data_IF_940727323781
#
_entry.id   IF_940727323781
#
_cell.length_a   1.000
_cell.length_b   1.000
_cell.length_c   1.000
_cell.angle_alpha   90.00
_cell.angle_beta   90.00
_cell.angle_gamma   90.00
#
_symmetry.space_group_name_H-M   'P 1'
#
loop_
_entity.id
_entity.type
_entity.pdbx_description
1 polymer ?
#
# COMPACT_ATOMS: atom_id res chain seq x y z
N UNK A 1 -32.64 13.18 7.09
CA UNK A 1 -31.95 12.42 7.01
C UNK A 1 -30.41 12.18 7.44
N UNK A 2 -29.87 11.55 8.75
CA UNK A 2 -28.73 12.47 9.12
C UNK A 2 -27.63 11.23 8.04
N UNK A 3 -27.01 11.64 7.44
CA UNK A 3 -25.48 11.50 6.37
C UNK A 3 -25.01 10.30 7.75
N UNK A 4 -24.92 8.93 7.79
CA UNK A 4 -23.67 8.46 8.21
C UNK A 4 -22.88 9.19 7.63
N UNK A 5 -21.80 9.36 8.78
CA UNK A 5 -20.35 9.59 8.68
C UNK A 5 -19.85 8.71 7.97
N UNK A 6 -19.01 9.04 6.84
CA UNK A 6 -17.96 8.33 5.29
C UNK A 6 -17.50 7.84 6.31
N UNK A 7 -17.12 6.52 6.83
CA UNK A 7 -16.03 5.95 7.81
C UNK A 7 -14.83 6.09 6.26
N UNK A 8 -13.40 6.52 7.22
CA UNK A 8 -12.57 6.85 6.64
C UNK A 8 -12.21 5.83 5.43
N UNK A 9 -11.24 6.66 4.54
CA UNK A 9 -11.17 5.09 3.05
C UNK A 9 -9.75 5.14 3.56
N UNK A 10 -9.12 5.74 4.12
CA UNK A 10 -7.48 4.98 4.43
C UNK A 10 -7.61 4.94 6.24
N UNK A 11 -7.56 3.72 6.89
CA UNK A 11 -7.91 2.99 8.43
C UNK A 11 -6.45 2.60 8.55
N UNK A 12 -6.42 3.06 10.01
CA UNK A 12 -5.16 2.51 10.42
C UNK A 12 -5.61 0.99 11.12
N UNK A 13 -4.60 0.53 11.68
CA UNK A 13 -5.41 -0.76 12.86
C UNK A 13 -6.58 -0.67 13.67
N UNK A 14 -6.52 0.69 14.94
CA UNK A 14 -7.45 1.19 15.50
C UNK A 14 -8.88 1.27 15.05
N UNK A 15 -8.80 1.88 13.80
CA UNK A 15 -10.31 2.06 12.76
C UNK A 15 -10.76 0.57 12.15
N UNK A 16 -9.64 0.04 11.88
CA UNK A 16 -9.90 -1.74 11.24
C UNK A 16 -10.40 -2.67 12.13
N UNK A 17 -10.33 -2.64 13.68
CA UNK A 17 -10.72 -3.08 14.30
C UNK A 17 -11.75 -2.67 15.43
N UNK A 18 -12.31 -1.95 14.64
CA UNK A 18 -13.45 -1.29 15.46
C UNK A 18 -13.69 -1.02 17.08
N UNK A 19 -12.63 -0.93 18.04
CA UNK A 19 -12.03 -0.94 19.40
C UNK A 19 -12.18 -2.87 19.63
N UNK A 20 -12.11 -3.62 19.36
CA UNK A 20 -12.74 -5.16 19.61
C UNK A 20 -10.93 -5.82 19.97
N UNK A 21 -9.92 -4.39 19.94
CA UNK A 21 -8.45 -4.87 20.31
C UNK A 21 -7.74 -6.38 19.84
N UNK A 22 -8.26 -7.18 18.75
CA UNK A 22 -7.88 -8.24 18.59
C UNK A 22 -6.45 -8.87 17.99
N UNK A 23 -5.76 -7.73 17.37
CA UNK A 23 -4.21 -7.69 17.35
C UNK A 23 -3.83 -6.20 17.70
N UNK A 24 -2.73 -6.38 18.24
CA UNK A 24 -2.31 -5.31 19.17
C UNK A 24 -1.09 -4.55 18.20
N UNK A 25 -0.68 -5.60 17.06
CA UNK A 25 -0.33 -4.07 15.61
C UNK A 25 -0.49 -4.78 14.49
N UNK A 26 0.01 -3.80 13.07
CA UNK A 26 0.04 -3.81 11.97
C UNK A 26 0.33 -5.27 11.64
N UNK A 27 1.46 -5.58 12.09
CA UNK A 27 2.29 -6.60 11.42
C UNK A 27 1.28 -7.81 12.22
N UNK A 28 0.95 -8.00 13.54
CA UNK A 28 0.58 -8.96 13.96
C UNK A 28 -0.54 -9.87 13.09
N UNK A 29 -1.67 -8.63 12.17
CA UNK A 29 -2.74 -8.86 11.26
C UNK A 29 -2.13 -9.18 10.43
N UNK A 30 -1.18 -8.38 9.44
CA UNK A 30 -0.19 -8.88 8.44
C UNK A 30 -0.29 -10.48 8.38
N UNK A 31 0.81 -10.85 9.54
CA UNK A 31 1.13 -12.11 9.13
C UNK A 31 -0.23 -12.99 9.61
N UNK A 32 -0.75 -12.64 10.41
CA UNK A 32 -2.17 -13.41 10.57
C UNK A 32 -2.73 -14.01 9.11
N UNK A 33 -3.28 -13.01 8.55
CA UNK A 33 -3.70 -12.70 7.49
C UNK A 33 -2.73 -13.60 6.11
N UNK A 34 -1.78 -13.98 6.06
CA UNK A 34 -0.09 -14.18 5.51
C UNK A 34 -0.93 -15.65 5.77
N UNK A 35 -1.35 -16.06 6.64
CA UNK A 35 -1.00 -17.75 7.07
C UNK A 35 -1.95 -18.25 5.49
N UNK A 36 -2.85 -17.64 5.32
CA UNK A 36 -3.04 -18.70 4.32
C UNK A 36 -2.50 -17.86 2.87
N UNK A 37 -1.12 -18.80 2.22
CA UNK A 37 -0.35 -19.07 1.53
C UNK A 37 -0.94 -18.99 0.01
N UNK A 38 -2.46 -19.31 0.00
CA UNK A 38 -2.91 -18.72 -1.35
C UNK A 38 -3.51 -17.41 -1.64
N UNK A 39 -3.16 -16.54 -0.59
CA UNK A 39 -3.13 -14.96 -0.94
C UNK A 39 -2.11 -14.99 -2.71
N UNK A 40 -2.65 -14.00 -3.11
CA UNK A 40 -2.19 -13.91 -4.68
C UNK A 40 -0.50 -12.80 -3.99
N UNK A 41 -0.83 -12.05 -3.62
CA UNK A 41 0.42 -11.35 -3.30
C UNK A 41 1.04 -11.24 -2.59
N UNK A 42 0.89 -12.63 -1.83
CA UNK A 42 1.79 -13.02 -0.52
C UNK A 42 2.80 -12.81 -0.49
N UNK A 43 3.86 -12.93 -1.23
CA UNK A 43 5.38 -12.81 -1.30
C UNK A 43 5.99 -11.14 -1.55
N UNK A 44 4.99 -10.45 -2.38
CA UNK A 44 4.96 -9.09 -2.10
C UNK A 44 4.53 -8.33 -0.76
N UNK A 45 4.01 -8.91 -0.39
CA UNK A 45 3.47 -8.07 0.95
C UNK A 45 3.97 -8.75 2.11
N UNK A 46 4.61 -10.05 1.86
CA UNK A 46 5.94 -10.48 3.09
C UNK A 46 6.78 -9.20 2.75
N UNK A 47 7.59 -9.05 1.79
CA UNK A 47 8.36 -8.56 1.62
C UNK A 47 8.39 -7.02 1.85
N UNK A 48 7.25 -6.34 1.77
CA UNK A 48 7.19 -4.83 1.77
C UNK A 48 7.27 -5.16 3.13
N UNK A 49 6.32 -5.77 4.47
CA UNK A 49 6.40 -5.93 5.55
C UNK A 49 7.30 -5.77 6.08
N UNK A 50 8.58 -6.63 5.84
CA UNK A 50 10.07 -6.50 6.65
C UNK A 50 10.48 -5.64 6.28
N UNK A 51 10.37 -4.64 5.13
CA UNK A 51 11.27 -3.62 4.95
C UNK A 51 10.46 -2.10 5.24
N UNK A 52 9.08 -1.96 6.03
CA UNK A 52 8.60 -0.65 5.96
C UNK A 52 9.18 -0.20 7.39
N UNK A 53 9.15 1.12 7.03
CA UNK A 53 9.40 1.96 8.66
C UNK A 53 8.32 2.04 9.65
N UNK A 54 8.42 1.45 10.00
CA UNK A 54 7.46 0.91 11.11
C UNK A 54 7.37 2.05 12.42
N UNK A 55 8.84 2.61 12.38
CA UNK A 55 8.50 3.73 13.53
C UNK A 55 8.53 5.18 12.76
N UNK A 56 8.54 4.94 11.13
CA UNK A 56 8.18 6.59 10.70
C UNK A 56 6.52 6.84 10.31
N UNK A 57 6.32 5.64 9.98
CA UNK A 57 4.40 5.58 9.82
C UNK A 57 4.23 4.09 10.08
N UNK A 58 2.82 4.11 10.62
CA UNK A 58 2.04 3.41 10.44
C UNK A 58 1.39 2.59 9.43
N UNK A 59 1.62 1.17 9.32
CA UNK A 59 1.24 0.49 7.83
C UNK A 59 -0.06 0.80 7.95
N UNK A 60 -0.95 1.11 6.93
CA UNK A 60 -2.43 1.18 6.79
C UNK A 60 -2.92 0.82 5.77
N UNK A 61 -4.50 0.91 5.47
CA UNK A 61 -5.36 0.10 4.93
C UNK A 61 -6.67 0.92 4.21
N UNK A 62 -6.36 0.50 2.75
CA UNK A 62 -7.56 0.78 1.99
C UNK A 62 -8.53 -0.24 1.54
N UNK A 63 -10.27 -0.08 2.11
CA UNK A 63 -10.81 -1.17 2.16
C UNK A 63 -11.35 -1.66 0.70
N UNK A 64 -11.42 -1.25 -0.45
CA UNK A 64 -11.73 -1.47 -1.86
C UNK A 64 -11.01 -1.10 -2.97
N UNK A 65 -10.54 -1.66 -3.54
CA UNK A 65 -9.95 -3.03 -2.99
C UNK A 65 -9.25 -3.01 -2.05
N UNK A 66 -9.32 -4.32 -1.13
CA UNK A 66 -8.67 -4.36 0.26
C UNK A 66 -6.81 -4.05 -0.17
N UNK A 67 -6.02 -3.20 0.33
CA UNK A 67 -4.58 -3.02 -0.44
C UNK A 67 -4.01 -2.67 1.05
N UNK A 68 -2.77 -2.92 1.37
CA UNK A 68 -2.02 -1.83 2.50
C UNK A 68 -0.97 -1.22 1.77
N UNK A 69 -0.65 -0.30 2.06
CA UNK A 69 0.24 0.78 2.35
C UNK A 69 1.28 1.18 3.10
N UNK A 70 2.48 0.68 2.81
CA UNK A 70 3.58 0.69 3.06
C UNK A 70 4.53 1.77 3.14
N UNK A 71 5.55 2.31 3.65
CA UNK A 71 6.30 3.42 3.78
C UNK A 71 8.44 2.80 3.68
N UNK A 72 8.83 2.82 2.56
CA UNK A 72 9.86 2.49 2.26
C UNK A 72 10.91 3.42 2.28
N UNK A 73 12.23 3.51 2.56
CA UNK A 73 13.50 3.62 2.42
C UNK A 73 14.23 3.24 1.22
N UNK A 74 14.38 4.28 0.01
CA UNK A 74 15.03 4.24 -0.76
C UNK A 74 16.35 4.75 -0.35
N UNK A 75 17.12 4.92 -1.97
CA UNK A 75 19.00 5.96 -1.64
C UNK A 75 18.49 7.07 -1.14
N UNK A 76 18.20 7.70 -1.45
CA UNK A 76 17.74 9.93 -1.52
C UNK A 76 16.47 9.76 -1.66
N UNK A 77 14.98 9.11 -1.12
CA UNK A 77 13.94 9.24 -0.95
C UNK A 77 13.16 8.13 -0.34
N UNK A 78 11.84 8.53 0.20
CA UNK A 78 11.12 7.81 0.72
C UNK A 78 10.00 7.18 -0.05
N UNK A 79 9.43 5.86 -0.49
CA UNK A 79 8.51 5.71 -1.20
C UNK A 79 7.21 4.99 -0.19
N UNK A 80 5.86 6.07 -0.27
CA UNK A 80 4.93 5.23 -0.02
C UNK A 80 4.67 3.92 -1.59
N UNK A 81 4.35 2.62 -1.31
CA UNK A 81 3.93 1.64 -1.89
C UNK A 81 2.79 1.17 -1.58
N UNK A 82 1.49 1.20 -2.30
CA UNK A 82 0.54 0.86 -2.38
C UNK A 82 0.28 -0.38 -2.94
N UNK A 83 -0.32 -2.03 -2.09
CA UNK A 83 -0.22 -3.40 -2.52
C UNK A 83 -1.12 -3.99 -2.11
N UNK A 84 -2.33 -4.42 -3.52
CA UNK A 84 -3.75 -5.20 -3.16
C UNK A 84 -3.30 -6.24 -2.72
N UNK A 85 -3.98 -7.15 -1.75
CA UNK A 85 -4.32 -8.76 -1.10
C UNK A 85 -4.42 -9.06 -2.25
N UNK A 86 -5.42 -9.75 -3.04
CA UNK A 86 -5.40 -10.76 -3.94
C UNK A 86 -6.35 -10.41 -4.93
N UNK A 87 -6.03 -9.18 -5.18
CA UNK A 87 -6.64 -8.41 -6.77
C UNK A 87 -5.31 -7.88 -7.80
N UNK A 88 -5.46 -7.88 -8.94
CA UNK A 88 -4.80 -8.06 -10.35
C UNK A 88 -4.01 -6.67 -10.36
N UNK A 89 -4.35 -5.55 -9.88
CA UNK A 89 -3.70 -4.49 -10.06
C UNK A 89 -2.44 -3.97 -9.72
N UNK A 90 -1.67 -3.01 -10.16
CA UNK A 90 0.07 -3.14 -9.99
C UNK A 90 0.08 -2.51 -8.60
N UNK A 91 1.51 -3.02 -7.97
CA UNK A 91 1.97 -2.09 -7.19
C UNK A 91 1.90 -0.59 -7.86
N UNK A 92 1.41 0.49 -6.67
CA UNK A 92 1.35 1.37 -6.66
C UNK A 92 2.41 2.35 -5.20
N UNK A 93 3.14 3.35 -6.54
CA UNK A 93 4.54 4.26 -5.73
C UNK A 93 4.55 5.88 -5.98
N UNK A 94 4.61 5.44 -4.68
CA UNK A 94 4.34 7.63 -4.79
C UNK A 94 5.94 7.61 -4.06
N UNK A 95 6.75 8.38 -4.86
CA UNK A 95 8.52 8.56 -4.40
C UNK A 95 8.24 10.31 -3.76
N UNK A 96 9.16 10.31 -2.63
CA UNK A 96 8.69 11.38 -1.70
C UNK A 96 10.52 11.74 -1.33
N UNK A 97 10.47 13.68 -1.92
CA UNK A 97 11.67 13.89 -1.19
C UNK A 97 11.60 13.97 0.46
N UNK A 98 12.92 13.23 1.10
CA UNK A 98 12.72 13.10 2.60
C UNK A 98 12.55 14.43 3.11
N UNK A 99 12.60 15.51 3.14
CA UNK A 99 12.58 16.79 3.59
C UNK A 99 10.70 17.26 3.21
N UNK A 100 10.55 16.22 2.79
CA UNK A 100 8.62 17.09 2.12
C UNK A 100 8.02 15.64 2.95
N UNK A 101 7.83 14.84 3.63
CA UNK A 101 7.21 13.67 4.02
C UNK A 101 6.11 14.13 4.59
N UNK A 102 6.07 14.85 5.65
CA UNK A 102 4.55 15.17 6.33
C UNK A 102 3.49 16.07 4.99
N UNK A 103 4.10 17.35 4.36
CA UNK A 103 3.23 17.74 2.93
C UNK A 103 2.78 16.47 1.79
N UNK A 104 3.78 15.59 1.56
CA UNK A 104 3.35 14.79 0.45
C UNK A 104 2.39 13.61 0.91
N UNK A 105 2.58 12.96 2.27
CA UNK A 105 1.67 12.10 3.18
C UNK A 105 -0.21 12.52 2.93
N UNK A 106 -0.04 14.26 2.56
CA UNK A 106 -0.95 14.41 2.72
C UNK A 106 -1.58 14.74 1.09
N UNK A 107 -0.97 14.69 0.27
CA UNK A 107 -0.96 15.00 -0.94
C UNK A 107 -1.28 13.33 -1.59
N UNK A 108 -0.61 12.46 -1.04
CA UNK A 108 -0.93 10.74 -1.62
C UNK A 108 -2.19 10.55 -0.45
N UNK A 109 -2.55 11.20 0.62
CA UNK A 109 -3.74 10.97 1.17
C UNK A 109 -5.45 11.29 0.25
N UNK A 110 -4.63 12.22 -0.53
CA UNK A 110 -6.11 13.04 -1.49
C UNK A 110 -6.07 11.78 -2.74
N UNK A 111 -4.57 10.92 -3.46
CA UNK A 111 -4.53 10.23 -4.22
C UNK A 111 -5.82 9.28 -4.01
N UNK A 112 -5.32 7.96 -2.84
CA UNK A 112 -6.28 7.76 -2.19
C UNK A 112 -7.55 7.41 -2.17
N UNK A 113 -7.71 9.07 -2.13
CA UNK A 113 -9.26 9.07 -2.21
C UNK A 113 -9.66 9.06 -3.39
N UNK A 114 -9.46 9.77 -3.95
CA UNK A 114 -9.58 9.89 -5.99
C UNK A 114 -9.68 8.35 -5.90
N UNK A 115 -8.76 7.13 -6.15
CA UNK A 115 -9.22 5.70 -6.35
C UNK A 115 -10.17 5.80 -6.05
N UNK A 116 -10.39 5.77 -4.47
CA UNK A 116 -11.54 5.01 -3.73
C UNK A 116 -13.13 6.07 -4.65
N UNK A 117 -12.84 7.38 -4.71
CA UNK A 117 -14.28 7.56 -5.41
C UNK A 117 -14.37 7.87 -6.34
N UNK A 118 -13.44 7.76 -7.34
CA UNK A 118 -13.52 7.83 -9.11
C UNK A 118 -13.20 7.14 -9.57
N UNK A 119 -12.35 5.75 -8.71
CA UNK A 119 -11.81 4.36 -9.42
C UNK A 119 -10.33 4.71 -10.01
N UNK A 120 -9.57 3.87 -9.88
CA UNK A 120 -8.31 3.44 -10.39
C UNK A 120 -7.67 4.30 -11.75
N UNK A 121 -8.64 3.85 -12.72
CA UNK A 121 -8.44 4.06 -14.25
C UNK A 121 -8.45 5.73 -14.27
N UNK A 122 -9.50 6.70 -13.45
CA UNK A 122 -9.21 8.29 -13.79
C UNK A 122 -7.98 8.11 -12.86
N UNK A 123 -7.63 7.88 -11.95
CA UNK A 123 -6.53 8.26 -11.19
C UNK A 123 -5.06 7.98 -11.78
N UNK A 124 -5.01 6.97 -12.86
CA UNK A 124 -4.35 6.40 -13.66
C UNK A 124 -4.27 7.72 -14.83
N UNK A 125 -5.06 8.31 -14.98
CA UNK A 125 -5.47 9.51 -15.93
C UNK A 125 -4.69 10.92 -15.45
N UNK A 126 -4.44 10.80 -14.12
CA UNK A 126 -4.60 11.78 -13.60
C UNK A 126 -2.91 11.62 -12.83
N UNK A 127 -2.41 11.16 -12.80
CA UNK A 127 -1.41 10.49 -11.94
C UNK A 127 -0.04 11.40 -11.60
N UNK A 128 0.29 11.91 -9.99
CA UNK A 128 1.37 12.60 -10.40
C UNK A 128 2.42 12.38 -11.15
N UNK A 129 3.18 13.34 -11.41
CA UNK A 129 4.82 13.32 -11.85
C UNK A 129 5.62 12.17 -10.88
N UNK A 130 5.83 12.27 -9.81
CA UNK A 130 6.48 11.38 -8.79
C UNK A 130 5.17 9.62 -8.44
N UNK A 131 4.88 9.54 -9.53
CA UNK A 131 4.22 8.49 -9.10
C UNK A 131 4.94 6.88 -10.23
N UNK A 132 5.00 5.84 -10.43
CA UNK A 132 5.05 4.69 -10.60
C UNK A 132 4.58 3.63 -10.05
N UNK A 133 4.00 2.63 -11.42
CA UNK A 133 3.33 1.33 -11.53
C UNK A 133 4.41 -0.05 -11.85
N UNK A 134 4.24 -1.06 -11.15
CA UNK A 134 4.97 -2.46 -11.38
C UNK A 134 3.63 -3.10 -11.37
N UNK A 135 3.59 -3.76 -13.24
CA UNK A 135 2.84 -4.48 -13.40
C UNK A 135 3.16 -5.75 -13.01
N UNK A 136 2.25 -6.79 -12.29
CA UNK A 136 2.67 -8.09 -11.85
C UNK A 136 2.73 -9.51 -12.82
N UNK A 137 3.32 -10.14 -12.81
CA UNK A 137 3.84 -11.39 -14.07
C UNK A 137 3.05 -12.30 -13.09
N UNK A 138 1.66 -13.18 -13.78
CA UNK A 138 1.37 -14.05 -12.63
C UNK A 138 1.30 -15.69 -13.55
N UNK A 139 2.73 -15.57 -14.42
CA UNK A 139 2.54 -16.35 -15.67
C UNK A 139 3.05 -17.40 -14.66
N UNK A 140 3.64 -17.55 -13.84
CA UNK A 140 4.65 -18.26 -12.68
C UNK A 140 4.65 -17.42 -11.23
N UNK A 141 4.44 -17.93 -10.20
CA UNK A 141 4.78 -17.13 -9.16
C UNK A 141 5.56 -16.28 -9.11
N UNK A 142 6.67 -17.52 -8.69
CA UNK A 142 8.23 -17.26 -8.30
C UNK A 142 9.13 -16.61 -9.22
N UNK A 143 8.70 -16.72 -10.39
CA UNK A 143 9.32 -15.77 -10.93
C UNK A 143 8.73 -14.51 -11.38
N UNK A 144 7.86 -14.48 -11.52
CA UNK A 144 6.43 -12.96 -10.98
C UNK A 144 7.05 -12.36 -10.18
N UNK A 145 7.52 -12.97 -8.88
CA UNK A 145 8.22 -11.68 -7.40
C UNK A 145 9.55 -11.61 -7.75
N UNK A 146 10.05 -12.23 -8.34
CA UNK A 146 11.92 -11.92 -8.28
C UNK A 146 11.55 -10.82 -9.68
N UNK A 147 11.05 -11.07 -10.79
CA UNK A 147 11.11 -9.75 -11.60
C UNK A 147 10.21 -8.51 -10.92
N UNK A 148 9.16 -8.65 -10.33
CA UNK A 148 8.50 -7.59 -9.07
C UNK A 148 9.35 -7.02 -8.38
N UNK A 149 10.28 -7.75 -7.46
CA UNK A 149 11.21 -7.21 -7.04
C UNK A 149 11.73 -6.52 -7.28
N UNK A 150 13.16 -7.06 -8.40
CA UNK A 150 14.00 -6.44 -8.88
C UNK A 150 13.18 -4.81 -10.26
N UNK A 151 12.21 -5.11 -10.12
CA UNK A 151 11.65 -3.46 -10.39
C UNK A 151 11.43 -2.71 -9.36
N UNK A 152 11.23 -3.08 -8.17
CA UNK A 152 10.85 -2.34 -7.14
C UNK A 152 12.17 -2.05 -6.86
N UNK A 153 12.92 -2.61 -6.31
CA UNK A 153 14.30 -2.55 -6.12
C UNK A 153 14.67 -1.20 -6.64
N UNK A 154 14.92 -1.62 -8.03
CA UNK A 154 15.30 -0.13 -9.13
C UNK A 154 14.97 0.81 -8.65
N UNK A 155 13.62 1.11 -7.93
CA UNK A 155 12.51 2.69 -8.15
C UNK A 155 12.73 2.91 -7.26
N UNK A 156 13.64 1.81 -5.94
CA UNK A 156 14.21 2.43 -4.35
C UNK A 156 15.41 2.99 -4.86
N UNK A 157 16.43 3.17 -6.07
CA UNK A 157 17.42 3.59 -6.40
C UNK A 157 17.40 5.34 -6.39
#
# INVERSE_FOLDING_TARGET
>A
MGSKPTKPNIVDLTDLQEGNNLYHSEDELIIEILKDESVKHYRQIKYLLNHHLSNILKIRFILSPFSFVFLLKGVEKYHIIAETLNTEEATYIWHIDKDNLNERLNSINKDLNIIRNKGRQFFIEHQPENFDRIFHDYSDDKKGFITWKGQLEERLL
#
